data_IF_066274304889
#
_entry.id   IF_066274304889
#
_cell.length_a   1.000
_cell.length_b   1.000
_cell.length_c   1.000
_cell.angle_alpha   90.00
_cell.angle_beta   90.00
_cell.angle_gamma   90.00
#
_symmetry.space_group_name_H-M   'P 1'
#
loop_
_entity.id
_entity.type
_entity.pdbx_description
1 polymer ?
#
# COMPACT_ATOMS: atom_id res chain seq x y z
N UNK A 1 8.52 -38.84 8.01
CA UNK A 1 9.52 -38.37 7.46
C UNK A 1 11.07 -38.92 6.50
N UNK A 2 11.57 -39.75 8.05
CA UNK A 2 12.77 -40.54 7.56
C UNK A 2 12.49 -41.58 6.06
N UNK A 3 11.38 -42.07 6.18
CA UNK A 3 10.91 -42.80 4.85
C UNK A 3 11.24 -41.81 3.60
N UNK A 4 10.72 -40.57 3.55
CA UNK A 4 10.58 -39.64 2.72
C UNK A 4 12.08 -39.39 2.75
N UNK A 5 13.27 -39.34 3.22
CA UNK A 5 14.30 -38.71 3.42
C UNK A 5 14.86 -39.99 2.54
N UNK A 6 14.75 -41.32 3.23
CA UNK A 6 15.59 -42.56 2.66
C UNK A 6 15.14 -42.43 1.23
N UNK A 7 13.93 -42.18 0.17
CA UNK A 7 13.59 -42.12 -0.86
C UNK A 7 14.33 -41.21 -1.80
N UNK A 8 14.51 -40.24 -0.86
CA UNK A 8 15.19 -39.11 -1.92
C UNK A 8 16.21 -38.63 -1.74
N UNK A 9 17.22 -39.34 -0.77
CA UNK A 9 18.92 -39.89 -0.88
C UNK A 9 19.02 -41.17 -1.86
N UNK A 10 18.18 -41.93 -2.18
CA UNK A 10 18.15 -42.94 -3.22
C UNK A 10 18.21 -42.66 -4.24
N UNK A 11 17.76 -41.53 -4.74
CA UNK A 11 18.05 -40.48 -6.33
C UNK A 11 18.70 -39.38 -5.85
N UNK A 12 19.50 -39.28 -5.02
CA UNK A 12 20.47 -37.94 -4.88
C UNK A 12 19.60 -36.55 -4.93
N UNK A 13 18.16 -36.47 -4.41
CA UNK A 13 17.56 -35.07 -4.57
C UNK A 13 17.36 -34.45 -3.13
N UNK A 14 17.68 -35.26 -1.95
CA UNK A 14 17.75 -34.95 -0.58
C UNK A 14 18.72 -33.54 -0.22
N UNK A 15 19.66 -33.38 -0.82
CA UNK A 15 20.53 -32.09 -0.53
C UNK A 15 19.46 -31.01 -1.15
N UNK A 16 18.31 -30.63 -2.48
CA UNK A 16 18.01 -30.17 -3.24
C UNK A 16 16.23 -29.89 -2.65
N UNK A 17 15.85 -31.46 -2.16
CA UNK A 17 14.34 -31.32 -1.55
C UNK A 17 14.56 -31.81 -0.14
N UNK A 18 14.17 -30.93 0.83
CA UNK A 18 14.23 -31.25 2.18
C UNK A 18 13.04 -31.13 2.71
N UNK A 19 13.10 -32.37 3.95
CA UNK A 19 11.74 -32.88 4.37
C UNK A 19 11.41 -32.07 5.56
N UNK A 20 10.34 -31.66 5.96
CA UNK A 20 10.36 -30.91 7.22
C UNK A 20 8.69 -31.31 7.33
N UNK A 21 7.87 -30.68 8.45
CA UNK A 21 6.19 -30.96 8.67
C UNK A 21 5.98 -29.37 9.15
N UNK A 22 4.52 -29.11 8.87
CA UNK A 22 4.52 -27.44 8.92
C UNK A 22 3.39 -28.22 10.61
N UNK A 23 3.49 -26.74 11.43
CA UNK A 23 3.11 -26.95 12.76
C UNK A 23 2.64 -25.54 12.80
N UNK A 24 0.92 -25.37 13.45
CA UNK A 24 0.48 -24.36 14.43
C UNK A 24 1.53 -23.39 15.29
N UNK A 25 1.43 -22.10 15.64
CA UNK A 25 2.22 -21.34 16.78
C UNK A 25 1.44 -22.13 17.96
N UNK A 26 0.12 -22.99 17.95
CA UNK A 26 0.30 -23.72 19.10
C UNK A 26 0.63 -24.61 19.64
N UNK A 27 2.02 -25.11 19.30
CA UNK A 27 3.29 -25.86 19.65
C UNK A 27 3.94 -24.98 20.51
N UNK A 28 3.29 -23.61 20.38
CA UNK A 28 4.30 -22.70 21.86
C UNK A 28 3.38 -23.25 23.01
N UNK A 29 3.86 -22.85 24.43
CA UNK A 29 3.41 -22.22 25.56
C UNK A 29 3.54 -21.41 26.10
N UNK A 30 4.26 -20.17 25.29
CA UNK A 30 4.47 -19.08 25.55
C UNK A 30 5.15 -18.31 23.80
N UNK A 31 5.26 -17.23 23.87
CA UNK A 31 5.30 -16.43 23.25
C UNK A 31 5.46 -15.15 23.04
N UNK A 32 4.94 -14.61 24.06
CA UNK A 32 5.08 -12.80 24.96
C UNK A 32 5.78 -13.16 26.23
N UNK A 33 6.49 -11.81 26.12
CA UNK A 33 7.36 -11.42 25.61
C UNK A 33 8.31 -12.35 24.56
N UNK A 34 8.97 -12.13 23.21
CA UNK A 34 9.02 -13.38 22.54
C UNK A 34 9.98 -13.79 22.96
N UNK A 35 11.44 -13.05 23.51
CA UNK A 35 12.35 -13.81 24.14
C UNK A 35 12.07 -15.24 25.09
N UNK A 36 10.55 -15.10 25.45
CA UNK A 36 10.17 -15.67 26.57
C UNK A 36 9.68 -16.97 25.85
N UNK A 37 9.73 -16.89 24.25
CA UNK A 37 9.16 -18.29 23.57
C UNK A 37 9.84 -19.62 23.53
N UNK A 38 8.65 -20.51 23.83
CA UNK A 38 9.15 -21.98 25.06
C UNK A 38 7.80 -22.44 24.26
N UNK A 39 8.27 -23.98 23.40
CA UNK A 39 7.48 -24.68 23.29
C UNK A 39 7.13 -25.62 24.42
N UNK A 40 5.66 -25.64 24.04
CA UNK A 40 4.80 -26.68 24.70
C UNK A 40 4.89 -28.09 25.31
N UNK A 41 6.23 -27.95 26.45
CA UNK A 41 6.02 -29.44 26.98
C UNK A 41 5.57 -30.52 26.91
N UNK A 42 4.24 -30.76 26.69
CA UNK A 42 3.56 -31.47 26.35
C UNK A 42 3.40 -32.32 24.63
N UNK A 43 3.98 -31.11 24.19
CA UNK A 43 4.19 -31.68 22.98
C UNK A 43 5.75 -32.36 22.41
N UNK A 44 6.81 -32.42 23.31
CA UNK A 44 8.15 -32.73 22.93
C UNK A 44 8.26 -34.09 23.14
N UNK A 45 7.27 -35.01 23.24
CA UNK A 45 7.74 -36.73 22.77
C UNK A 45 7.12 -36.69 20.98
N UNK A 46 6.84 -35.87 20.58
CA UNK A 46 7.15 -35.92 19.28
C UNK A 46 8.14 -34.73 18.52
N UNK A 47 7.90 -33.48 19.28
CA UNK A 47 7.98 -32.45 18.84
C UNK A 47 10.09 -32.32 18.56
N UNK A 48 10.80 -32.87 20.13
CA UNK A 48 11.87 -32.89 19.97
C UNK A 48 12.87 -34.26 18.98
N UNK A 49 12.03 -35.00 19.01
CA UNK A 49 12.39 -36.31 17.78
C UNK A 49 12.61 -35.37 16.54
N UNK A 50 11.36 -34.44 15.71
CA UNK A 50 11.43 -33.91 14.48
C UNK A 50 12.47 -32.98 14.97
N UNK A 51 12.76 -31.77 15.18
CA UNK A 51 14.02 -30.73 15.79
C UNK A 51 14.77 -31.47 15.35
N UNK A 52 15.50 -32.54 16.28
CA UNK A 52 16.70 -33.46 15.75
C UNK A 52 16.59 -33.90 14.36
N UNK A 53 15.99 -34.40 13.81
CA UNK A 53 15.96 -35.01 12.14
C UNK A 53 15.95 -33.43 11.47
N UNK A 54 15.26 -32.12 11.81
CA UNK A 54 15.53 -31.36 10.88
C UNK A 54 17.00 -30.46 11.26
N UNK A 55 17.31 -30.30 12.31
CA UNK A 55 19.25 -30.17 12.72
C UNK A 55 19.85 -31.10 11.80
N UNK A 56 19.75 -32.31 12.31
CA UNK A 56 20.78 -33.14 11.34
C UNK A 56 20.86 -33.26 10.01
N UNK A 57 19.35 -32.66 9.00
CA UNK A 57 19.22 -32.78 7.62
C UNK A 57 19.05 -31.62 7.20
N UNK A 58 19.52 -30.34 7.95
CA UNK A 58 19.48 -29.15 7.36
C UNK A 58 17.91 -28.51 6.87
N UNK A 59 17.00 -29.17 7.41
CA UNK A 59 15.71 -28.82 6.73
C UNK A 59 15.22 -27.93 7.93
N UNK A 60 14.35 -26.75 7.48
CA UNK A 60 13.83 -25.67 7.99
C UNK A 60 12.82 -26.22 9.11
N UNK A 61 12.30 -25.79 10.08
CA UNK A 61 11.19 -25.60 11.07
C UNK A 61 9.88 -24.84 10.22
N UNK A 62 9.19 -25.60 9.83
CA UNK A 62 7.90 -24.78 8.91
C UNK A 62 6.61 -24.48 10.03
N UNK A 63 6.10 -23.85 9.38
CA UNK A 63 5.06 -22.93 10.22
C UNK A 63 4.16 -22.17 9.66
N UNK A 64 2.82 -22.60 10.35
CA UNK A 64 1.81 -21.56 10.24
C UNK A 64 1.87 -20.30 11.08
N UNK A 65 1.32 -19.32 10.52
CA UNK A 65 1.96 -17.79 11.48
C UNK A 65 0.80 -17.06 11.33
N UNK A 66 -0.12 -16.23 12.24
CA UNK A 66 -1.12 -15.57 11.79
C UNK A 66 -1.28 -14.47 12.73
N UNK A 67 -1.15 -13.24 12.45
CA UNK A 67 -1.57 -11.98 13.77
C UNK A 67 -2.96 -11.84 13.69
N UNK A 68 -3.57 -11.99 12.30
CA UNK A 68 -5.08 -12.06 12.61
C UNK A 68 -5.34 -12.63 13.56
N UNK A 69 -5.54 -14.09 14.10
CA UNK A 69 -5.77 -14.71 14.87
C UNK A 69 -5.65 -14.26 16.26
N UNK A 70 -4.21 -13.60 16.43
CA UNK A 70 -4.05 -12.80 17.40
C UNK A 70 -4.50 -11.53 18.15
N UNK A 71 -4.81 -11.25 16.88
CA UNK A 71 -5.83 -9.67 17.03
C UNK A 71 -7.10 -10.04 17.17
N UNK A 72 -7.73 -11.08 16.72
CA UNK A 72 -9.12 -11.31 16.59
C UNK A 72 -9.80 -12.49 18.07
N UNK A 73 -8.57 -12.92 18.52
CA UNK A 73 -8.56 -13.33 20.16
C UNK A 73 -8.25 -12.54 20.98
N UNK A 74 -7.33 -11.55 21.43
CA UNK A 74 -7.23 -10.57 21.90
C UNK A 74 -7.50 -8.96 21.56
N UNK A 75 -8.51 -8.65 21.11
CA UNK A 75 -7.95 -7.00 20.74
C UNK A 75 -7.91 -6.13 21.20
N UNK A 76 -7.96 -6.06 22.59
CA UNK A 76 -7.51 -5.35 23.88
C UNK A 76 -6.34 -5.22 24.04
N UNK A 77 -5.41 -6.22 23.50
CA UNK A 77 -3.90 -6.32 24.21
C UNK A 77 -3.16 -6.30 22.64
N UNK A 78 -3.84 -6.84 21.56
CA UNK A 78 -3.44 -6.53 20.12
C UNK A 78 -3.80 -5.75 19.22
N UNK A 79 -2.74 -4.41 18.70
CA UNK A 79 -3.88 -3.42 18.40
C UNK A 79 -3.91 -3.82 17.08
N UNK A 80 -4.84 -3.68 16.17
CA UNK A 80 -4.78 -3.83 14.74
C UNK A 80 -3.22 -3.50 14.01
N UNK A 81 -3.08 -2.04 13.95
CA UNK A 81 -2.27 -1.61 13.11
C UNK A 81 -0.77 -2.10 13.66
N UNK A 82 -0.34 -3.18 14.99
CA UNK A 82 0.67 -3.70 15.06
C UNK A 82 0.59 -4.96 14.03
N UNK A 83 -0.35 -5.47 14.09
CA UNK A 83 -1.14 -6.67 13.48
C UNK A 83 -0.47 -6.87 11.84
N UNK A 84 -0.98 -5.59 11.29
CA UNK A 84 -0.91 -5.05 10.15
C UNK A 84 0.55 -4.44 9.59
N UNK A 85 1.33 -4.50 10.44
CA UNK A 85 2.78 -4.36 9.90
C UNK A 85 2.70 -1.92 9.84
N UNK A 86 1.54 -1.68 10.45
CA UNK A 86 1.58 0.13 10.48
C UNK A 86 2.29 0.19 11.83
N UNK A 87 3.01 1.57 11.05
CA UNK A 87 4.00 1.76 12.13
C UNK A 87 3.90 2.48 13.47
N UNK A 88 2.61 2.98 13.75
CA UNK A 88 1.61 3.77 15.30
C UNK A 88 1.65 3.08 16.07
N UNK A 89 2.16 1.67 16.29
CA UNK A 89 2.61 0.61 17.20
C UNK A 89 3.90 -0.29 17.18
N UNK A 90 4.41 -0.34 18.48
CA UNK A 90 5.85 -0.87 18.72
C UNK A 90 5.50 -1.37 20.28
N UNK A 91 6.55 -2.52 20.04
CA UNK A 91 6.39 -3.38 21.46
C UNK A 91 7.85 -3.82 21.76
N UNK A 92 8.36 -3.50 23.01
CA UNK A 92 9.11 -3.37 23.47
C UNK A 92 9.71 -4.87 24.05
N UNK A 93 10.34 -5.79 23.94
CA UNK A 93 11.01 -7.07 24.77
C UNK A 93 11.80 -6.63 25.78
N UNK A 94 10.84 -6.86 27.06
CA UNK A 94 11.51 -6.28 28.57
C UNK A 94 12.51 -7.25 28.79
N UNK A 95 13.22 -8.25 28.43
CA UNK A 95 14.31 -9.07 28.73
C UNK A 95 15.58 -8.85 27.60
N UNK A 96 15.16 -8.10 26.24
CA UNK A 96 16.21 -8.15 25.43
C UNK A 96 16.23 -6.55 24.86
N UNK A 97 15.14 -6.00 25.40
CA UNK A 97 15.39 -4.51 24.79
C UNK A 97 14.65 -4.15 23.01
N UNK A 98 14.29 -5.46 22.60
CA UNK A 98 14.40 -5.93 21.02
C UNK A 98 12.96 -5.00 21.10
N UNK A 99 13.28 -3.92 20.20
CA UNK A 99 11.57 -3.44 19.20
C UNK A 99 11.15 -4.15 18.04
N UNK A 100 9.83 -4.61 18.49
CA UNK A 100 8.70 -5.32 17.06
C UNK A 100 8.21 -4.30 16.90
N UNK A 101 8.19 -3.66 15.83
CA UNK A 101 7.16 -2.61 15.35
C UNK A 101 5.87 -3.13 14.31
N UNK A 102 6.05 -4.84 14.76
CA UNK A 102 5.06 -5.70 13.58
C UNK A 102 4.95 -6.94 14.54
N UNK A 103 3.60 -7.45 14.52
CA UNK A 103 3.40 -8.85 15.36
C UNK A 103 3.83 -10.21 14.60
N UNK A 104 4.22 -10.30 13.19
CA UNK A 104 4.88 -10.73 12.55
C UNK A 104 6.30 -11.73 12.67
N UNK A 105 6.89 -10.24 12.91
CA UNK A 105 8.33 -10.37 13.85
C UNK A 105 8.63 -10.74 15.13
N UNK A 106 7.55 -10.47 15.75
CA UNK A 106 7.62 -11.22 17.15
C UNK A 106 7.46 -12.46 17.24
N UNK A 107 6.38 -13.11 16.31
CA UNK A 107 5.67 -14.19 16.33
C UNK A 107 6.92 -15.08 16.01
N UNK A 108 7.68 -14.76 14.84
CA UNK A 108 9.29 -15.52 14.47
C UNK A 108 10.30 -15.62 15.52
N UNK A 109 10.57 -14.26 16.23
CA UNK A 109 11.21 -14.43 16.99
C UNK A 109 10.75 -15.73 18.37
N UNK A 110 9.90 -15.22 18.84
CA UNK A 110 9.55 -16.62 19.74
C UNK A 110 9.71 -18.00 19.56
N UNK A 111 9.54 -18.07 18.07
CA UNK A 111 10.16 -19.59 17.50
C UNK A 111 11.43 -19.82 17.36
N UNK A 112 12.09 -18.55 17.49
CA UNK A 112 13.55 -18.72 17.32
C UNK A 112 14.00 -18.68 18.61
N UNK A 113 13.80 -18.32 19.77
CA UNK A 113 14.13 -18.01 21.01
C UNK A 113 13.62 -19.60 21.92
N UNK A 114 12.90 -20.05 21.30
CA UNK A 114 12.12 -21.02 21.83
C UNK A 114 12.88 -22.24 21.41
N UNK A 115 13.66 -22.44 20.17
CA UNK A 115 14.43 -23.49 19.43
C UNK A 115 15.97 -22.91 20.00
N UNK A 116 16.22 -22.15 20.17
CA UNK A 116 17.09 -21.40 21.09
C UNK A 116 17.26 -22.05 22.48
N UNK A 117 16.39 -22.02 23.19
CA UNK A 117 16.14 -22.57 24.47
C UNK A 117 16.23 -24.02 24.88
N UNK A 118 16.48 -25.12 23.26
CA UNK A 118 15.68 -26.53 23.09
C UNK A 118 17.79 -26.78 22.55
N UNK A 119 18.34 -25.42 22.53
CA UNK A 119 19.80 -25.67 21.32
C UNK A 119 20.05 -26.08 20.24
N UNK A 120 18.70 -25.53 19.18
CA UNK A 120 18.68 -25.79 17.83
C UNK A 120 18.51 -24.77 17.08
N UNK A 121 20.06 -23.74 17.13
CA UNK A 121 20.38 -22.61 17.10
C UNK A 121 20.12 -22.80 15.62
N UNK A 122 20.54 -23.58 14.58
CA UNK A 122 21.20 -23.75 13.09
C UNK A 122 19.91 -23.61 12.15
N UNK A 123 18.21 -23.91 12.90
CA UNK A 123 17.09 -25.03 12.11
C UNK A 123 16.68 -23.02 11.96
N UNK A 124 16.68 -23.48 10.49
CA UNK A 124 15.45 -21.99 10.11
C UNK A 124 14.53 -22.03 9.97
N UNK A 125 13.36 -21.17 10.49
CA UNK A 125 12.15 -20.81 9.87
C UNK A 125 11.99 -20.78 9.27
N UNK A 126 10.98 -21.26 8.52
CA UNK A 126 9.85 -21.07 6.99
C UNK A 126 8.32 -20.96 7.57
N UNK A 127 8.07 -19.62 7.05
CA UNK A 127 6.32 -19.43 7.10
C UNK A 127 5.76 -20.13 6.12
N UNK A 128 5.26 -21.41 6.35
CA UNK A 128 4.25 -22.35 5.45
C UNK A 128 3.26 -21.73 4.90
N UNK A 129 2.14 -20.85 5.74
CA UNK A 129 0.81 -20.19 5.67
C UNK A 129 0.78 -18.77 6.66
N UNK A 130 0.72 -17.78 5.89
CA UNK A 130 0.48 -16.56 6.78
C UNK A 130 -0.91 -15.55 5.92
N UNK A 131 -1.53 -14.85 6.45
CA UNK A 131 -2.41 -14.28 5.73
C UNK A 131 -3.38 -13.36 6.40
N UNK A 132 -4.66 -12.58 5.86
CA UNK A 132 -5.39 -12.18 6.70
C UNK A 132 -7.03 -12.15 5.59
N UNK A 133 -8.17 -12.86 6.34
CA UNK A 133 -9.60 -12.81 5.52
C UNK A 133 -9.70 -11.77 4.97
N UNK A 134 -10.58 -11.69 3.80
CA UNK A 134 -11.52 -10.47 3.30
C UNK A 134 -12.74 -10.25 3.48
N UNK A 135 -13.10 -11.42 4.49
CA UNK A 135 -14.33 -11.11 4.90
C UNK A 135 -14.82 -12.09 6.00
N UNK A 136 -15.81 -11.66 6.45
CA UNK A 136 -16.12 -12.47 7.42
C UNK A 136 -17.14 -12.32 8.46
N UNK A 137 -18.00 -13.39 9.76
CA UNK A 137 -18.85 -12.82 10.30
C UNK A 137 -19.07 -11.50 10.61
N UNK A 138 -20.41 -11.09 11.38
CA UNK A 138 -20.25 -9.79 12.13
C UNK A 138 -19.51 -9.74 13.20
N UNK A 139 -19.04 -10.98 13.82
CA UNK A 139 -17.84 -11.16 14.95
C UNK A 139 -16.45 -10.77 14.36
N UNK A 140 -16.31 -10.90 13.23
CA UNK A 140 -14.69 -10.75 12.59
C UNK A 140 -14.74 -9.64 11.60
N UNK A 141 -15.03 -8.57 12.31
CA UNK A 141 -15.07 -7.24 11.87
C UNK A 141 -13.77 -6.42 11.30
N UNK A 142 -12.38 -7.39 11.59
CA UNK A 142 -11.28 -7.17 10.68
C UNK A 142 -11.26 -7.60 9.28
N UNK A 143 -12.27 -8.71 9.38
CA UNK A 143 -12.03 -9.66 8.19
C UNK A 143 -12.35 -8.90 7.49
N UNK A 144 -11.92 -8.27 6.31
CA UNK A 144 -11.95 -6.73 5.65
C UNK A 144 -11.32 -6.69 4.10
N UNK A 145 -11.04 -6.44 2.96
CA UNK A 145 -10.92 -6.12 1.94
C UNK A 145 -9.40 -5.37 2.02
N UNK A 146 -9.72 -4.61 3.08
CA UNK A 146 -9.07 -3.04 2.74
C UNK A 146 -7.61 -3.70 4.13
N UNK A 147 -8.20 -4.69 5.12
CA UNK A 147 -6.96 -4.80 6.30
C UNK A 147 -6.82 -5.89 5.34
N UNK A 148 -6.79 -7.04 4.69
CA UNK A 148 -6.29 -7.88 3.68
C UNK A 148 -5.47 -7.92 3.00
N UNK A 149 -5.61 -6.26 2.12
CA UNK A 149 -4.65 -5.81 1.22
C UNK A 149 -3.42 -5.24 1.49
N UNK A 150 -4.00 -5.00 3.36
CA UNK A 150 -2.82 -3.87 4.10
C UNK A 150 -2.02 -4.95 4.76
N UNK A 151 -2.30 -6.31 4.99
CA UNK A 151 -1.59 -7.27 5.54
C UNK A 151 -0.45 -7.87 4.76
N UNK A 152 -1.02 -8.63 3.51
CA UNK A 152 -0.45 -8.83 2.12
C UNK A 152 0.54 -8.07 1.59
N UNK A 153 0.14 -6.77 1.52
CA UNK A 153 1.01 -5.36 1.03
C UNK A 153 2.10 -5.51 1.64
N UNK A 154 2.01 -5.43 3.24
CA UNK A 154 2.82 -4.99 4.20
C UNK A 154 4.04 -6.37 4.17
N UNK A 155 3.40 -7.09 4.32
CA UNK A 155 4.33 -8.45 4.40
C UNK A 155 4.81 -8.61 3.41
N UNK A 156 4.28 -8.59 2.21
CA UNK A 156 5.26 -8.94 0.61
C UNK A 156 6.10 -7.85 0.36
N UNK A 157 6.51 -6.57 1.14
CA UNK A 157 7.27 -5.53 1.13
C UNK A 157 8.58 -5.71 2.26
N UNK A 158 7.83 -6.15 3.55
CA UNK A 158 8.75 -6.19 4.53
C UNK A 158 9.86 -7.61 3.92
N UNK A 159 9.13 -8.87 3.80
CA UNK A 159 9.70 -9.79 3.09
C UNK A 159 11.07 -9.55 2.12
N UNK A 160 10.96 -9.07 0.76
CA UNK A 160 11.53 -8.73 -0.13
C UNK A 160 12.23 -7.51 -0.07
N UNK A 161 12.21 -6.66 0.93
CA UNK A 161 13.13 -5.57 1.50
C UNK A 161 14.81 -6.50 2.37
N UNK A 162 14.77 -8.07 2.63
CA UNK A 162 15.28 -8.23 3.27
C UNK A 162 15.41 -8.18 5.31
N UNK A 163 14.60 -7.31 5.57
CA UNK A 163 14.85 -6.98 6.99
C UNK A 163 14.97 -7.71 7.73
N UNK A 164 14.71 -9.25 7.62
CA UNK A 164 14.70 -10.38 8.31
C UNK A 164 13.70 -9.70 9.50
N UNK A 165 14.32 -10.62 11.45
CA UNK A 165 13.36 -10.29 12.51
C UNK A 165 14.39 -9.30 13.52
N UNK A 166 13.79 -8.61 14.38
CA UNK A 166 15.06 -8.07 15.37
C UNK A 166 15.62 -8.87 16.16
N UNK A 167 15.63 -10.09 16.43
CA UNK A 167 16.29 -11.22 16.64
C UNK A 167 17.34 -11.33 15.74
N UNK A 168 16.84 -12.06 14.29
CA UNK A 168 17.69 -12.66 13.72
C UNK A 168 17.64 -11.60 11.99
N UNK A 169 18.41 -9.83 12.15
CA UNK A 169 18.31 -8.72 11.09
C UNK A 169 18.90 -9.13 10.15
N UNK A 170 18.45 -9.29 9.03
CA UNK A 170 19.11 -9.77 7.64
C UNK A 170 19.24 -11.27 7.24
N UNK A 171 18.54 -12.17 7.96
CA UNK A 171 18.11 -13.38 7.83
C UNK A 171 17.20 -13.13 6.72
N UNK A 172 17.49 -13.77 5.55
CA UNK A 172 15.97 -13.92 4.55
C UNK A 172 15.04 -15.36 5.05
N UNK A 173 13.59 -14.71 5.22
CA UNK A 173 12.65 -15.61 5.33
C UNK A 173 11.57 -15.78 4.14
N UNK A 174 11.71 -17.66 4.06
CA UNK A 174 10.70 -17.99 3.21
C UNK A 174 9.84 -18.06 3.28
N UNK A 175 8.14 -17.35 2.83
CA UNK A 175 6.87 -16.86 3.59
C UNK A 175 6.12 -17.66 2.18
N UNK A 176 5.02 -18.10 2.75
CA UNK A 176 3.98 -18.19 1.82
C UNK A 176 2.47 -17.68 2.13
N UNK A 177 2.30 -17.07 1.34
CA UNK A 177 0.55 -16.47 1.62
C UNK A 177 -0.52 -17.51 1.18
N UNK A 178 -1.08 -17.19 2.50
CA UNK A 178 -2.15 -17.90 2.39
C UNK A 178 -3.88 -17.18 2.21
N UNK A 179 -4.46 -17.81 0.94
CA UNK A 179 -4.05 -18.39 -0.05
C UNK A 179 -3.96 -17.98 -1.47
N UNK A 180 -3.94 -18.37 -2.50
CA UNK A 180 -4.59 -18.08 -4.00
C UNK A 180 -5.63 -17.66 -3.83
N UNK A 181 -6.78 -18.75 -3.54
CA UNK A 181 -8.13 -18.64 -4.10
C UNK A 181 -8.94 -18.12 -2.52
N UNK A 182 -10.46 -17.92 -2.63
CA UNK A 182 -11.35 -18.24 -1.67
C UNK A 182 -12.05 -19.65 -1.74
N UNK A 183 -11.57 -20.46 -0.75
CA UNK A 183 -12.02 -21.45 -0.76
C UNK A 183 -13.50 -22.02 -0.32
N UNK A 184 -14.47 -21.51 -0.77
CA UNK A 184 -16.14 -21.90 -0.74
C UNK A 184 -16.63 -22.98 0.08
N UNK A 185 -16.01 -24.22 0.15
CA UNK A 185 -16.10 -25.44 0.55
C UNK A 185 -15.31 -25.91 2.16
N UNK A 186 -14.80 -24.60 2.36
CA UNK A 186 -14.00 -24.69 3.58
C UNK A 186 -15.05 -24.90 5.23
N UNK A 187 -15.43 -25.61 6.12
CA UNK A 187 -15.47 -25.93 7.19
C UNK A 187 -15.39 -24.28 8.24
N UNK A 188 -16.03 -24.03 8.79
CA UNK A 188 -15.92 -23.52 10.15
C UNK A 188 -15.94 -22.39 9.26
N UNK A 189 -15.63 -21.45 10.40
CA UNK A 189 -16.17 -19.44 10.49
C UNK A 189 -16.24 -19.37 8.82
N UNK A 190 -16.84 -18.06 8.75
CA UNK A 190 -17.73 -16.81 7.92
C UNK A 190 -15.58 -16.86 6.65
N UNK A 191 -15.01 -16.26 7.90
CA UNK A 191 -13.52 -16.11 7.98
C UNK A 191 -12.91 -17.22 6.76
N UNK A 192 -12.85 -18.72 7.05
CA UNK A 192 -12.36 -19.23 6.62
C UNK A 192 -12.40 -19.83 4.99
N UNK A 193 -13.87 -19.07 3.96
CA UNK A 193 -13.85 -18.92 2.66
C UNK A 193 -13.49 -17.80 2.47
N UNK A 194 -12.76 -17.21 2.46
CA UNK A 194 -12.44 -15.63 2.63
C UNK A 194 -10.80 -14.96 2.19
N UNK A 195 -10.04 -16.19 2.84
CA UNK A 195 -8.19 -15.75 2.64
C UNK A 195 -7.91 -15.51 1.07
N UNK A 196 -8.52 -15.72 0.08
CA UNK A 196 -7.93 -15.48 -1.30
C UNK A 196 -7.25 -14.60 -1.70
N UNK A 197 -6.27 -14.54 -2.20
CA UNK A 197 -5.79 -13.42 -3.29
C UNK A 197 -6.85 -13.02 -4.10
N UNK A 198 -7.46 -13.77 -4.87
CA UNK A 198 -8.50 -14.12 -5.87
C UNK A 198 -9.58 -15.17 -5.86
N UNK A 199 -10.76 -14.40 -6.61
CA UNK A 199 -12.16 -15.03 -6.40
C UNK A 199 -11.85 -16.06 -7.59
N UNK A 200 -12.55 -17.17 -7.22
CA UNK A 200 -12.37 -18.40 -8.09
C UNK A 200 -12.91 -17.89 -9.79
N UNK A 201 -12.89 -17.33 -10.01
CA UNK A 201 -13.12 -16.81 -11.65
C UNK A 201 -11.82 -16.23 -12.05
N UNK A 202 -11.32 -15.72 -10.97
CA UNK A 202 -9.46 -15.42 -11.20
C UNK A 202 -9.71 -13.82 -10.92
N UNK A 203 -10.97 -13.43 -10.92
CA UNK A 203 -10.52 -11.86 -10.63
C UNK A 203 -9.97 -11.70 -9.23
N UNK A 204 -9.25 -10.58 -9.26
CA UNK A 204 -8.17 -10.26 -7.88
C UNK A 204 -9.43 -9.45 -6.68
N UNK A 205 -9.72 -10.23 -5.26
CA UNK A 205 -9.82 -9.75 -4.35
C UNK A 205 -9.79 -8.57 -3.59
N UNK A 206 -8.26 -7.94 -4.01
CA UNK A 206 -7.79 -6.92 -3.86
C UNK A 206 -6.60 -6.66 -4.43
N UNK A 207 -5.77 -5.75 -4.92
CA UNK A 207 -5.00 -5.01 -5.47
C UNK A 207 -3.49 -5.30 -4.89
N UNK A 208 -3.00 -6.29 -5.23
CA UNK A 208 -1.39 -6.56 -4.70
C UNK A 208 0.03 -6.03 -5.66
N UNK A 209 0.88 -5.51 -4.94
CA UNK A 209 2.20 -5.32 -5.67
C UNK A 209 3.07 -5.98 -5.06
N UNK A 210 3.30 -7.54 -5.85
CA UNK A 210 4.36 -8.41 -5.51
C UNK A 210 5.81 -8.20 -5.81
N UNK A 211 5.95 -6.60 -6.65
CA UNK A 211 7.43 -6.48 -6.41
C UNK A 211 7.96 -6.13 -5.50
N UNK A 212 7.77 -5.76 -4.26
CA UNK A 212 7.74 -5.52 -3.08
C UNK A 212 8.39 -3.47 -3.21
N UNK A 213 8.54 -2.77 -4.79
CA UNK A 213 9.01 -1.98 -5.17
C UNK A 213 8.08 -1.05 -5.05
N UNK A 214 6.95 -1.17 -4.05
CA UNK A 214 5.74 -0.26 -4.19
C UNK A 214 6.47 0.36 -2.75
N UNK A 215 7.73 1.44 -2.74
CA UNK A 215 7.94 1.84 -1.33
C UNK A 215 6.96 3.14 -1.41
N UNK A 216 6.22 3.01 -0.49
CA UNK A 216 5.40 4.18 0.02
C UNK A 216 4.84 5.14 -1.81
N UNK A 217 3.75 4.43 -2.35
CA UNK A 217 3.28 5.26 -2.91
C UNK A 217 3.61 4.51 -4.84
N UNK A 218 2.86 4.24 -5.60
CA UNK A 218 3.18 3.85 -7.11
C UNK A 218 3.47 2.58 -7.38
N UNK A 219 3.12 1.86 -7.92
CA UNK A 219 2.40 1.37 -9.62
C UNK A 219 1.74 0.01 -8.92
N UNK A 220 0.70 -0.17 -10.11
CA UNK A 220 0.15 -0.24 -11.48
C UNK A 220 -1.25 -0.86 -11.80
N UNK A 221 -2.18 0.19 -12.24
CA UNK A 221 -3.49 -0.58 -12.92
C UNK A 221 -2.82 0.41 -14.25
N UNK A 222 -2.57 -1.18 -15.07
CA UNK A 222 -2.59 -0.41 -16.48
C UNK A 222 -4.19 -0.10 -16.74
N UNK A 223 -4.80 0.62 -17.04
CA UNK A 223 -5.54 1.54 -17.65
C UNK A 223 -4.67 2.41 -18.80
N UNK A 224 -4.70 1.42 -19.80
CA UNK A 224 -3.97 1.58 -20.94
C UNK A 224 -2.29 2.25 -20.57
N UNK A 225 -1.41 2.39 -21.36
CA UNK A 225 -0.71 3.20 -21.92
C UNK A 225 -1.34 4.54 -22.54
N UNK A 226 -2.24 4.92 -22.04
CA UNK A 226 -2.42 6.81 -21.97
C UNK A 226 -1.45 7.37 -21.52
N UNK A 227 -1.06 8.38 -22.05
CA UNK A 227 -0.32 9.22 -21.47
C UNK A 227 -1.55 10.46 -21.04
N UNK A 228 -2.23 9.84 -20.67
CA UNK A 228 -3.77 10.53 -20.20
C UNK A 228 -3.75 10.92 -18.88
N UNK A 229 -3.93 12.09 -18.25
CA UNK A 229 -4.12 12.79 -17.37
C UNK A 229 -5.12 12.61 -16.19
N UNK A 230 -5.23 11.89 -15.13
CA UNK A 230 -6.32 11.19 -14.39
C UNK A 230 -6.68 12.81 -12.95
N UNK A 231 -8.07 12.54 -12.36
CA UNK A 231 -8.68 13.27 -11.65
C UNK A 231 -8.88 12.51 -10.51
N UNK A 232 -9.33 12.59 -9.18
CA UNK A 232 -10.12 12.23 -7.67
C UNK A 232 -11.32 12.69 -7.68
N UNK A 233 -12.29 12.40 -7.97
CA UNK A 233 -13.45 12.99 -7.19
C UNK A 233 -14.41 12.09 -6.12
N UNK A 234 -15.13 12.65 -5.58
CA UNK A 234 -15.93 11.99 -4.65
C UNK A 234 -17.07 11.16 -5.13
N UNK A 235 -17.09 9.94 -4.24
CA UNK A 235 -18.40 9.16 -5.05
C UNK A 235 -19.71 9.79 -4.59
N UNK A 236 -20.48 9.47 -5.52
CA UNK A 236 -22.24 9.71 -5.46
C UNK A 236 -22.30 8.15 -4.27
N UNK A 237 -22.08 7.75 -4.08
CA UNK A 237 -22.25 6.95 -3.04
C UNK A 237 -22.07 6.74 -1.23
N UNK A 238 -21.11 7.70 -1.12
CA UNK A 238 -20.38 8.40 0.04
C UNK A 238 -21.77 8.57 1.00
N UNK A 239 -21.76 8.69 2.27
CA UNK A 239 -22.67 9.17 3.10
C UNK A 239 -22.45 10.51 3.24
N UNK A 240 -23.12 11.63 3.36
CA UNK A 240 -23.06 13.01 4.09
C UNK A 240 -21.62 13.10 5.11
N UNK A 241 -21.91 12.46 6.44
CA UNK A 241 -20.80 12.11 7.29
C UNK A 241 -19.69 11.66 7.18
N UNK A 242 -19.75 10.85 6.21
CA UNK A 242 -18.01 10.37 5.51
C UNK A 242 -17.71 11.44 4.54
N UNK A 243 -18.16 12.24 4.03
CA UNK A 243 -17.74 13.30 2.81
C UNK A 243 -17.67 14.37 3.71
N UNK A 244 -17.67 15.14 4.80
CA UNK A 244 -17.17 16.03 5.62
C UNK A 244 -16.26 15.62 6.26
N UNK A 245 -16.13 14.29 6.69
CA UNK A 245 -15.07 14.07 7.70
C UNK A 245 -13.93 13.79 7.10
N UNK A 246 -14.09 13.45 5.80
CA UNK A 246 -13.06 13.49 4.62
C UNK A 246 -12.45 14.74 4.30
N UNK A 247 -13.53 15.67 4.42
CA UNK A 247 -13.09 17.42 3.61
C UNK A 247 -12.55 17.31 4.59
N UNK A 248 -13.10 17.79 6.12
CA UNK A 248 -12.09 18.01 7.12
C UNK A 248 -10.55 17.47 7.53
N UNK A 249 -10.53 16.24 6.95
CA UNK A 249 -9.24 15.68 6.80
C UNK A 249 -8.44 15.93 5.95
N UNK A 250 -8.98 16.21 4.69
CA UNK A 250 -8.43 16.88 3.58
C UNK A 250 -7.99 18.20 3.56
N UNK A 251 -8.63 19.27 4.24
CA UNK A 251 -8.54 20.39 4.45
C UNK A 251 -7.04 20.98 5.22
N UNK A 252 -7.61 20.14 6.76
CA UNK A 252 -6.58 20.68 7.77
C UNK A 252 -5.37 19.38 8.06
N UNK A 253 -5.29 18.20 8.51
CA UNK A 253 -4.14 16.72 8.31
C UNK A 253 -3.70 17.16 7.16
N UNK A 254 -4.47 16.70 6.24
CA UNK A 254 -3.86 17.11 5.06
C UNK A 254 -3.32 17.69 3.81
N UNK A 255 -3.25 19.10 4.49
CA UNK A 255 -2.75 20.00 4.27
C UNK A 255 -2.75 20.22 2.36
N UNK A 256 -4.18 20.46 2.25
CA UNK A 256 -4.73 21.02 1.26
C UNK A 256 -5.37 22.22 1.12
N UNK A 257 -4.93 23.40 0.27
CA UNK A 257 -5.89 24.76 0.51
C UNK A 257 -7.02 24.50 -0.47
N UNK A 258 -8.02 24.51 0.90
CA UNK A 258 -9.49 24.36 0.26
C UNK A 258 -10.47 26.06 0.41
N UNK A 259 -9.18 26.89 0.20
CA UNK A 259 -10.00 28.41 0.01
C UNK A 259 -10.82 28.34 -1.41
N UNK A 260 -10.14 27.96 -2.12
CA UNK A 260 -11.10 27.93 -3.64
C UNK A 260 -12.61 27.34 -3.66
N UNK A 261 -13.09 26.55 -2.50
CA UNK A 261 -14.72 25.91 -1.84
C UNK A 261 -14.92 26.74 -1.27
N UNK A 262 -14.82 28.02 -0.51
CA UNK A 262 -15.52 28.60 0.11
C UNK A 262 -16.40 29.74 -0.68
N UNK A 263 -17.50 30.37 0.18
CA UNK A 263 -18.43 31.21 -0.38
C UNK A 263 -17.95 32.22 -1.08
N UNK A 264 -18.40 32.78 -2.43
CA UNK A 264 -17.86 33.53 -3.26
C UNK A 264 -15.91 33.05 -4.46
N UNK A 265 -16.09 31.84 -4.06
CA UNK A 265 -14.64 31.59 -4.95
C UNK A 265 -15.14 30.11 -6.06
N UNK A 266 -13.98 30.07 -6.42
CA UNK A 266 -14.40 29.43 -8.12
C UNK A 266 -14.92 27.91 -8.14
N UNK A 267 -14.66 27.04 -6.94
CA UNK A 267 -15.19 26.44 -6.95
C UNK A 267 -16.31 25.88 -5.58
N UNK A 268 -16.90 26.74 -5.44
CA UNK A 268 -18.08 26.87 -4.35
C UNK A 268 -19.09 26.45 -5.04
N UNK A 269 -19.35 26.73 -6.19
CA UNK A 269 -20.56 26.23 -7.25
C UNK A 269 -20.41 24.89 -7.92
N UNK A 270 -21.67 23.80 -7.80
CA UNK A 270 -22.68 23.59 -6.69
C UNK A 270 -22.12 23.76 -5.90
N UNK A 271 -22.93 24.30 -4.68
CA UNK A 271 -23.17 24.58 -3.27
C UNK A 271 -23.93 22.65 -2.32
N UNK A 272 -23.04 21.95 -2.81
CA UNK A 272 -22.80 20.71 -1.79
C UNK A 272 -21.65 19.83 -2.07
N UNK A 273 -22.04 19.49 -0.80
CA UNK A 273 -20.90 18.45 -0.34
C UNK A 273 -20.16 17.74 -1.17
N UNK A 274 -20.59 16.98 -2.35
CA UNK A 274 -19.70 15.83 -3.13
C UNK A 274 -18.82 16.54 -3.80
N UNK A 275 -19.42 18.05 -4.62
CA UNK A 275 -18.66 18.89 -5.47
C UNK A 275 -17.49 19.41 -4.55
N UNK A 276 -17.65 20.20 -3.20
CA UNK A 276 -16.73 20.67 -1.81
C UNK A 276 -15.60 19.21 -2.27
N UNK A 277 -16.43 17.89 -1.94
CA UNK A 277 -15.36 17.06 -1.57
C UNK A 277 -14.19 16.67 -2.47
N UNK A 278 -14.74 16.69 -3.70
CA UNK A 278 -14.28 16.32 -5.37
C UNK A 278 -13.34 16.93 -5.38
N UNK A 279 -13.35 18.45 -5.07
CA UNK A 279 -12.36 19.85 -5.24
C UNK A 279 -11.25 19.83 -4.33
N UNK A 280 -11.59 18.69 -2.78
CA UNK A 280 -10.61 18.56 -1.75
C UNK A 280 -9.65 17.42 -2.51
N UNK A 281 -10.73 16.30 -2.85
CA UNK A 281 -9.82 14.81 -2.93
C UNK A 281 -9.22 15.26 -4.29
N UNK A 282 -9.16 15.99 -5.96
CA UNK A 282 -8.41 15.93 -6.65
C UNK A 282 -7.05 17.00 -6.11
N UNK A 283 -7.18 17.70 -5.03
CA UNK A 283 -6.25 18.53 -4.53
C UNK A 283 -4.87 17.88 -3.93
N UNK A 284 -5.45 17.10 -3.25
CA UNK A 284 -4.62 16.04 -1.87
C UNK A 284 -4.37 15.05 -2.99
N UNK A 285 -5.12 14.59 -4.15
CA UNK A 285 -4.40 13.24 -5.08
C UNK A 285 -3.53 13.86 -5.88
N UNK A 286 -3.26 14.98 -6.36
CA UNK A 286 -2.07 15.56 -6.90
C UNK A 286 -1.13 15.79 -6.21
N UNK A 287 -1.47 16.09 -5.43
CA UNK A 287 -0.04 16.78 -4.61
C UNK A 287 0.61 15.90 -3.80
N UNK A 288 0.12 14.78 -3.94
CA UNK A 288 -0.04 12.89 -3.02
C UNK A 288 0.79 11.95 -4.41
N UNK A 289 0.87 12.86 -5.80
CA UNK A 289 1.47 11.97 -6.76
C UNK A 289 0.63 11.64 -7.78
N UNK A 290 -1.07 11.65 -7.80
CA UNK A 290 -1.90 11.22 -8.52
C UNK A 290 -1.96 9.47 -8.02
N UNK A 291 -2.03 8.85 -6.73
CA UNK A 291 -1.56 7.27 -6.40
C UNK A 291 -3.35 7.24 -6.38
N UNK A 292 -3.45 5.59 -6.30
CA UNK A 292 -4.93 4.99 -6.14
C UNK A 292 -4.75 5.33 -4.50
N UNK A 293 -4.09 5.25 -3.67
CA UNK A 293 -4.32 5.35 -2.40
C UNK A 293 -4.66 6.81 -1.83
N UNK A 294 -3.92 8.36 -2.45
CA UNK A 294 -4.06 9.29 -2.40
C UNK A 294 -5.70 9.69 -2.66
N UNK A 295 -6.37 8.17 -3.47
CA UNK A 295 -7.62 9.07 -3.94
C UNK A 295 -8.69 7.66 -3.45
N UNK A 296 -8.15 7.54 -2.18
CA UNK A 296 -8.82 6.42 -1.78
C UNK A 296 -9.83 7.45 -0.45
N UNK A 297 -9.60 7.64 -0.10
CA UNK A 297 -10.58 8.73 1.27
C UNK A 297 -11.50 7.92 1.79
N UNK A 298 -11.19 6.89 2.46
CA UNK A 298 -11.59 5.75 3.16
C UNK A 298 -13.01 4.45 2.09
N UNK A 299 -12.87 4.65 0.72
CA UNK A 299 -13.43 4.29 -0.05
C UNK A 299 -14.60 5.43 -1.03
N UNK A 300 -14.10 6.81 -0.54
CA UNK A 300 -15.23 7.65 -0.88
C UNK A 300 -14.59 8.51 -1.91
N UNK A 301 -13.35 7.94 -2.57
CA UNK A 301 -13.06 8.57 -3.88
C UNK A 301 -12.76 7.45 -4.73
N UNK A 302 -13.08 8.19 -6.27
CA UNK A 302 -13.22 7.76 -7.13
C UNK A 302 -12.14 8.15 -8.34
N UNK A 303 -10.94 7.61 -8.95
CA UNK A 303 -10.03 7.93 -10.27
C UNK A 303 -11.59 8.20 -11.10
N UNK A 304 -11.32 9.40 -11.95
CA UNK A 304 -11.66 9.29 -13.01
C UNK A 304 -10.42 9.99 -14.58
N UNK A 305 -10.77 9.94 -15.76
CA UNK A 305 -10.10 10.14 -16.67
C UNK A 305 -10.71 11.47 -17.29
N UNK A 306 -11.76 12.07 -17.29
CA UNK A 306 -12.36 12.91 -17.73
C UNK A 306 -12.47 14.00 -16.85
N UNK A 307 -11.57 15.46 -17.62
CA UNK A 307 -11.75 16.37 -16.52
C UNK A 307 -12.76 17.16 -15.56
N UNK A 308 -13.00 16.85 -14.66
CA UNK A 308 -14.47 17.41 -13.67
C UNK A 308 -13.90 18.92 -13.73
N UNK A 309 -13.28 19.72 -14.28
CA UNK A 309 -13.18 20.94 -14.16
C UNK A 309 -14.49 21.47 -14.83
N UNK A 310 -15.19 22.85 -14.54
CA UNK A 310 -15.93 23.76 -15.19
C UNK A 310 -16.19 25.09 -14.65
N UNK A 311 -16.81 25.62 -15.67
CA UNK A 311 -16.69 27.35 -15.46
C UNK A 311 -15.08 27.52 -15.39
N UNK A 312 -15.04 28.41 -14.13
CA UNK A 312 -13.89 29.12 -13.56
C UNK A 312 -13.17 28.08 -12.28
N UNK A 313 -14.05 26.70 -11.86
CA UNK A 313 -13.57 26.12 -11.28
C UNK A 313 -12.53 25.36 -12.05
N UNK A 314 -11.24 25.39 -11.67
CA UNK A 314 -10.12 24.42 -12.06
C UNK A 314 -9.45 23.10 -11.48
N UNK A 315 -9.75 22.19 -11.38
CA UNK A 315 -9.07 21.13 -11.12
C UNK A 315 -7.55 20.46 -11.19
N UNK A 316 -6.39 21.18 -10.91
CA UNK A 316 -5.07 21.04 -11.52
C UNK A 316 -4.82 19.73 -11.03
N UNK A 317 -3.56 19.23 -11.97
CA UNK A 317 -3.11 18.10 -12.45
C UNK A 317 -1.43 18.18 -12.27
N UNK A 318 -1.01 17.28 -11.83
CA UNK A 318 0.57 17.30 -11.01
C UNK A 318 1.31 17.86 -13.20
N UNK A 319 1.02 17.85 -13.98
CA UNK A 319 1.61 18.36 -14.96
C UNK A 319 1.64 19.64 -15.29
N UNK A 320 0.82 20.73 -14.61
CA UNK A 320 1.05 22.14 -14.45
C UNK A 320 2.18 22.61 -13.84
N UNK A 321 3.42 22.49 -14.52
CA UNK A 321 4.48 23.17 -14.29
C UNK A 321 4.33 24.47 -13.19
N UNK A 322 4.69 24.36 -12.09
CA UNK A 322 4.88 25.85 -11.61
C UNK A 322 5.69 26.84 -12.62
N UNK A 323 4.71 26.88 -13.16
CA UNK A 323 5.65 28.59 -14.07
C UNK A 323 4.54 29.26 -14.60
N UNK A 324 2.73 28.97 -14.14
CA UNK A 324 2.05 30.23 -14.70
C UNK A 324 1.47 30.65 -13.43
N UNK A 325 1.69 31.11 -12.57
CA UNK A 325 1.14 31.80 -11.29
C UNK A 325 1.97 32.55 -10.22
N UNK A 326 2.64 33.40 -11.86
CA UNK A 326 3.24 34.53 -11.03
C UNK A 326 2.78 35.46 -12.29
N UNK A 327 1.86 35.92 -12.36
CA UNK A 327 1.28 37.01 -12.97
C UNK A 327 -0.53 37.39 -12.60
N UNK A 328 -0.80 38.43 -12.85
CA UNK A 328 -2.32 38.98 -12.34
C UNK A 328 -3.21 38.14 -11.14
N UNK A 329 -3.56 38.71 -9.92
CA UNK A 329 -3.53 40.36 -9.62
C UNK A 329 -3.38 40.79 -7.79
N UNK A 330 -2.42 41.37 -7.75
CA UNK A 330 -2.99 42.79 -6.71
C UNK A 330 -3.10 44.04 -7.06
N UNK A 331 -4.43 44.08 -7.06
CA UNK A 331 -5.16 45.28 -7.27
C UNK A 331 -4.79 45.91 -5.75
N UNK A 332 -3.39 46.94 -5.61
CA UNK A 332 -3.72 48.12 -4.36
C UNK A 332 -3.58 49.31 -5.31
N UNK A 333 -4.73 50.31 -5.26
CA UNK A 333 -4.73 51.61 -5.11
C UNK A 333 -3.05 52.22 -4.69
N UNK A 334 -2.55 52.72 -5.21
CA UNK A 334 -1.79 54.13 -4.92
C UNK A 334 -1.75 54.95 -6.23
N UNK A 335 -2.18 56.36 -6.02
CA UNK A 335 -2.13 57.42 -6.10
C UNK A 335 -0.95 58.52 -7.34
N UNK A 336 -1.04 58.83 -8.24
CA UNK A 336 -0.07 59.57 -8.98
C UNK A 336 1.08 60.05 -8.41
N UNK A 337 2.34 60.22 -9.64
CA UNK A 337 2.39 61.41 -10.00
C UNK A 337 3.22 61.15 -11.01
N UNK A 338 3.44 62.31 -12.19
CA UNK A 338 3.95 62.16 -13.11
C UNK A 338 5.39 61.95 -13.33
N UNK A 339 6.22 61.54 -14.47
CA UNK A 339 6.80 62.59 -15.90
C UNK A 339 7.21 61.37 -17.24
N UNK A 340 6.57 61.78 -17.93
CA UNK A 340 7.27 62.11 -19.62
C UNK A 340 8.71 61.48 -19.92
N UNK A 341 8.03 61.25 -21.61
CA UNK A 341 9.06 61.02 -22.28
C UNK A 341 9.62 59.85 -22.91
N UNK A 342 9.67 58.82 -24.08
CA UNK A 342 9.65 59.20 -25.55
C UNK A 342 10.14 58.34 -26.44
N UNK A 343 9.89 57.72 -27.55
CA UNK A 343 10.17 57.33 -28.60
C UNK A 343 10.31 56.04 -28.65
N UNK A 344 10.07 54.98 -29.49
CA UNK A 344 10.40 54.76 -30.86
C UNK A 344 9.16 53.81 -31.37
N UNK A 345 8.33 54.17 -32.05
CA UNK A 345 7.50 53.34 -32.77
C UNK A 345 7.70 54.21 -34.48
N UNK A 346 8.97 53.10 -34.66
CA UNK A 346 9.37 53.93 -36.37
C UNK A 346 10.01 52.37 -36.74
N UNK A 347 10.02 51.07 -37.14
CA UNK A 347 10.65 50.18 -37.69
C UNK A 347 10.17 48.79 -38.34
N UNK A 348 8.62 48.62 -37.79
CA UNK A 348 7.80 47.76 -38.00
C UNK A 348 7.04 47.72 -39.87
N UNK A 349 7.17 49.19 -40.19
CA UNK A 349 6.33 49.93 -41.75
C UNK A 349 6.89 49.21 -43.03
N UNK A 350 8.19 48.83 -43.30
CA UNK A 350 9.09 48.85 -43.90
C UNK A 350 9.13 47.58 -44.47
N UNK A 351 8.55 46.41 -43.80
CA UNK A 351 8.91 44.89 -44.18
C UNK A 351 7.57 44.54 -44.76
N UNK A 352 6.83 45.19 -44.71
CA UNK A 352 5.24 44.42 -45.48
C UNK A 352 5.32 44.93 -46.81
N UNK A 353 6.04 46.10 -47.69
CA UNK A 353 5.87 46.15 -48.96
C UNK A 353 7.05 45.56 -50.20
N UNK A 354 7.56 45.13 -49.57
CA UNK A 354 8.67 44.42 -50.50
C UNK A 354 8.43 43.34 -51.37
N UNK A 355 7.82 42.45 -49.86
CA UNK A 355 7.33 41.09 -50.41
C UNK A 355 5.97 40.81 -51.69
N UNK A 356 5.29 41.74 -51.61
CA UNK A 356 4.61 41.95 -53.02
C UNK A 356 4.34 42.10 -54.37
N UNK A 357 5.76 42.94 -54.49
CA UNK A 357 6.14 43.18 -56.09
C UNK A 357 6.94 42.03 -56.50
N UNK A 358 7.46 40.57 -55.96
CA UNK A 358 8.23 39.54 -56.02
C UNK A 358 7.71 38.11 -56.75
N UNK A 359 5.66 38.87 -56.24
CA UNK A 359 4.91 37.37 -56.44
C UNK A 359 5.01 37.61 -57.95
N UNK A 360 4.78 38.73 -58.48
CA UNK A 360 3.87 39.11 -59.88
C UNK A 360 4.70 39.00 -61.03
N UNK A 361 5.55 38.67 -60.81
CA UNK A 361 7.06 38.49 -62.03
C UNK A 361 7.31 37.67 -62.56
N UNK A 362 6.52 36.37 -61.84
CA UNK A 362 7.07 35.08 -62.35
C UNK A 362 6.12 34.16 -63.07
N UNK A 363 5.09 35.25 -64.01
CA UNK A 363 4.24 34.30 -64.67
C UNK A 363 4.26 35.15 -65.90
N UNK A 364 5.49 34.34 -67.02
CA UNK A 364 5.22 34.44 -68.51
C UNK A 364 6.59 33.15 -68.58
N UNK A 365 6.26 32.17 -69.36
CA UNK A 365 6.96 31.21 -70.03
C UNK A 365 6.22 31.42 -71.35
N UNK A 366 7.43 31.33 -72.20
CA UNK A 366 7.12 30.17 -73.87
C UNK A 366 8.21 30.54 -74.61
N UNK A 367 9.19 29.76 -74.93
CA UNK A 367 9.23 28.61 -76.10
C UNK A 367 10.40 28.09 -75.95
#
# INVERSE_FOLDING_TARGET
>A
MNNVLTALKKVGLHKRIKVSSTHSLGVLSRSFPPSAGAFNSSHAYFLRPVLEFLAENQSPFMIDLYPYYAYRDSPNNVSLDYALFESSSEVIDPNTGLLYSNMFDAQIDALYFALMALNFRTIKVMVTETGWPSNGSLKEKAATPDNAQTYNMNLIRHVINDSGTPAKPGEELDVYIFSLFNENRKPGLESERNWGLFYPDQTSVYSLDFTGKAAVGITSLNGTSSNGTTWCIASSKASESELQNAVDWACDPGNVDCSAIQPSQPCFEPDNLVSHASFAFNSYYQQNGATDVACSFGGNGIKVDKDPSYDNCVYLTTRINKTATRNSTAMANSTSSSTRNEVYAWIASYFLMTLMSIVMNLGNASF
#
